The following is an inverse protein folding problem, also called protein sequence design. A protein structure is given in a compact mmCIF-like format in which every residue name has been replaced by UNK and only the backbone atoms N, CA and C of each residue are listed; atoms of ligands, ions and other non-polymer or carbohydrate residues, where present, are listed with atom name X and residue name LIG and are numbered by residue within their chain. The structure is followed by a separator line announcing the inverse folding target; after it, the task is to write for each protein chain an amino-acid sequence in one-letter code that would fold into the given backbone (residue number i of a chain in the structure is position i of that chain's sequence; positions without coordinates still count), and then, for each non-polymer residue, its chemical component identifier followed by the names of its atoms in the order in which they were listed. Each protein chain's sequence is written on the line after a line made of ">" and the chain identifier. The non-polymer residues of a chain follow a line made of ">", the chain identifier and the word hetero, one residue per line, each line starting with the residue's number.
data_IF_813378432973
#
_entry.id   IF_813378432973
#
_cell.length_a   1.000
_cell.length_b   1.000
_cell.length_c   1.000
_cell.angle_alpha   90.00
_cell.angle_beta   90.00
_cell.angle_gamma   90.00
#
_symmetry.space_group_name_H-M   'P 1'
#
loop_
_entity.id
_entity.type
_entity.pdbx_description
1 polymer ?
2 non-polymer ?
3 water ?
#
# COMPACT_ATOMS: atom_id res chain seq x y z
N UNK A 1 12.25 -12.89 5.35
CA UNK A 1 11.71 -12.80 3.98
C UNK A 1 10.68 -11.66 3.94
N UNK A 2 10.70 -10.88 2.87
CA UNK A 2 9.78 -9.75 2.67
C UNK A 2 8.74 -10.15 1.62
N UNK A 3 7.51 -9.86 1.90
CA UNK A 3 6.40 -10.18 0.98
C UNK A 3 5.87 -8.90 0.38
N UNK A 4 5.33 -9.03 -0.85
CA UNK A 4 4.76 -7.87 -1.57
C UNK A 4 3.38 -8.29 -2.03
N UNK A 5 2.34 -7.67 -1.48
CA UNK A 5 0.96 -8.10 -1.86
C UNK A 5 0.30 -6.86 -2.46
N UNK A 6 -0.39 -7.08 -3.58
CA UNK A 6 -1.06 -5.95 -4.22
C UNK A 6 -2.30 -6.48 -5.00
N UNK A 7 -2.96 -5.51 -5.58
CA UNK A 7 -4.08 -5.77 -6.50
C UNK A 7 -4.11 -4.56 -7.44
N UNK A 8 -4.81 -4.75 -8.55
CA UNK A 8 -4.90 -3.68 -9.55
C UNK A 8 -6.13 -3.85 -10.45
N UNK A 9 -6.40 -2.80 -11.18
CA UNK A 9 -7.50 -2.88 -12.18
C UNK A 9 -6.86 -2.64 -13.54
N UNK A 10 -6.05 -1.60 -13.69
CA UNK A 10 -5.45 -1.28 -14.98
C UNK A 10 -3.96 -1.56 -15.06
N UNK A 11 -3.41 -2.25 -14.08
CA UNK A 11 -2.00 -2.63 -14.09
C UNK A 11 -0.97 -1.66 -13.65
N UNK A 12 -1.27 -0.45 -13.24
CA UNK A 12 -0.30 0.54 -12.77
C UNK A 12 0.36 0.09 -11.44
N UNK A 13 -0.44 -0.46 -10.56
CA UNK A 13 -0.01 -0.94 -9.26
C UNK A 13 0.97 -2.11 -9.44
N UNK A 14 0.72 -2.91 -10.45
CA UNK A 14 1.59 -4.04 -10.73
C UNK A 14 3.02 -3.56 -10.99
N UNK A 15 3.14 -2.51 -11.77
CA UNK A 15 4.39 -1.93 -12.19
C UNK A 15 5.22 -1.50 -10.97
N UNK A 16 4.50 -0.87 -10.04
CA UNK A 16 5.10 -0.39 -8.79
C UNK A 16 5.53 -1.56 -7.91
N UNK A 17 4.71 -2.59 -7.83
CA UNK A 17 4.97 -3.78 -7.04
C UNK A 17 6.24 -4.49 -7.55
N UNK A 18 6.34 -4.53 -8.87
CA UNK A 18 7.51 -5.17 -9.54
C UNK A 18 8.79 -4.38 -9.21
N UNK A 19 8.66 -3.06 -9.27
CA UNK A 19 9.79 -2.19 -9.00
C UNK A 19 10.28 -2.36 -7.55
N UNK A 20 9.35 -2.48 -6.61
CA UNK A 20 9.78 -2.71 -5.21
C UNK A 20 10.59 -3.99 -5.13
N UNK A 21 10.11 -5.01 -5.83
CA UNK A 21 10.79 -6.32 -5.86
C UNK A 21 12.23 -6.16 -6.35
N UNK A 22 12.40 -5.39 -7.39
CA UNK A 22 13.71 -5.13 -7.98
C UNK A 22 14.63 -4.42 -7.01
N UNK A 23 14.14 -3.41 -6.32
CA UNK A 23 14.98 -2.69 -5.34
C UNK A 23 15.41 -3.63 -4.23
N UNK A 24 14.57 -4.56 -3.81
CA UNK A 24 14.87 -5.49 -2.72
C UNK A 24 15.71 -6.70 -3.11
N UNK A 25 15.69 -7.07 -4.37
CA UNK A 25 16.47 -8.22 -4.84
C UNK A 25 16.06 -9.52 -4.19
N UNK A 26 17.05 -10.29 -3.78
CA UNK A 26 16.82 -11.61 -3.14
C UNK A 26 16.11 -11.57 -1.79
N UNK A 27 15.99 -10.44 -1.16
CA UNK A 27 15.33 -10.32 0.14
C UNK A 27 13.81 -10.37 0.04
N UNK A 28 13.26 -10.29 -1.15
CA UNK A 28 11.82 -10.30 -1.34
C UNK A 28 11.35 -11.41 -2.27
N UNK A 29 10.14 -11.84 -2.00
CA UNK A 29 9.47 -12.83 -2.87
C UNK A 29 8.81 -11.98 -3.99
N UNK A 30 8.52 -12.66 -5.07
CA UNK A 30 7.87 -12.03 -6.23
C UNK A 30 6.51 -11.52 -5.73
N UNK A 31 6.10 -10.38 -6.23
CA UNK A 31 4.80 -9.80 -5.83
C UNK A 31 3.70 -10.81 -6.12
N UNK A 32 2.69 -10.77 -5.26
CA UNK A 32 1.53 -11.64 -5.33
C UNK A 32 0.25 -10.80 -5.36
N UNK A 33 -0.59 -11.11 -6.34
CA UNK A 33 -1.88 -10.41 -6.46
C UNK A 33 -2.77 -11.10 -5.42
N UNK A 34 -3.41 -10.27 -4.62
CA UNK A 34 -4.35 -10.74 -3.57
C UNK A 34 -5.43 -11.68 -4.10
N UNK A 35 -5.81 -11.48 -5.35
CA UNK A 35 -6.84 -12.33 -5.99
C UNK A 35 -6.32 -13.77 -6.05
N UNK A 36 -5.01 -13.92 -6.04
CA UNK A 36 -4.35 -15.21 -6.15
C UNK A 36 -4.12 -15.91 -4.82
N UNK A 37 -4.44 -15.23 -3.75
CA UNK A 37 -4.25 -15.79 -2.42
C UNK A 37 -5.43 -16.64 -1.98
N UNK A 38 -5.09 -17.90 -1.80
CA UNK A 38 -6.09 -18.88 -1.27
C UNK A 38 -6.05 -18.77 0.24
N UNK A 39 -4.93 -19.11 0.82
CA UNK A 39 -4.68 -19.08 2.27
C UNK A 39 -4.15 -17.72 2.73
N UNK A 40 -4.98 -16.99 3.47
CA UNK A 40 -4.62 -15.68 3.98
C UNK A 40 -3.56 -15.80 5.09
N UNK A 41 -3.33 -17.02 5.56
CA UNK A 41 -2.34 -17.25 6.62
C UNK A 41 -0.94 -17.06 6.05
N UNK A 42 -0.84 -17.12 4.75
CA UNK A 42 0.45 -16.93 4.08
C UNK A 42 1.07 -15.58 4.46
N UNK A 43 0.21 -14.59 4.69
CA UNK A 43 0.65 -13.22 5.02
C UNK A 43 1.61 -13.19 6.20
N UNK A 44 1.47 -14.14 7.09
CA UNK A 44 2.28 -14.28 8.28
C UNK A 44 3.63 -14.90 8.06
N UNK A 45 3.92 -15.46 6.92
CA UNK A 45 5.24 -16.10 6.72
C UNK A 45 6.33 -15.09 6.39
N UNK A 46 6.09 -13.82 6.59
CA UNK A 46 7.08 -12.79 6.25
C UNK A 46 7.43 -11.91 7.44
N UNK A 47 8.55 -11.21 7.28
CA UNK A 47 9.06 -10.33 8.32
C UNK A 47 8.55 -8.90 8.13
N UNK A 48 8.19 -8.60 6.91
CA UNK A 48 7.72 -7.29 6.46
C UNK A 48 6.88 -7.52 5.18
N UNK A 49 5.82 -6.74 5.12
CA UNK A 49 4.91 -6.81 3.96
C UNK A 49 4.82 -5.41 3.34
N UNK A 50 4.95 -5.38 2.04
CA UNK A 50 4.72 -4.14 1.26
C UNK A 50 3.30 -4.41 0.67
N UNK A 51 2.35 -3.54 0.89
CA UNK A 51 0.95 -3.74 0.40
C UNK A 51 0.61 -2.63 -0.55
N UNK A 52 0.09 -2.95 -1.75
CA UNK A 52 -0.20 -1.79 -2.63
C UNK A 52 -1.60 -1.87 -3.23
N UNK A 53 -2.14 -0.70 -3.45
CA UNK A 53 -3.50 -0.66 -4.07
C UNK A 53 -3.81 0.70 -4.63
N UNK A 54 -4.54 0.72 -5.73
CA UNK A 54 -5.03 1.98 -6.31
C UNK A 54 -6.36 2.34 -5.62
N UNK A 55 -6.91 3.46 -5.98
CA UNK A 55 -8.20 4.00 -5.47
C UNK A 55 -9.11 4.14 -6.72
N UNK A 56 -10.21 3.42 -6.71
CA UNK A 56 -11.16 3.46 -7.87
C UNK A 56 -12.54 3.89 -7.47
N UNK A 57 -12.98 3.60 -6.27
CA UNK A 57 -14.38 3.94 -5.87
C UNK A 57 -14.38 5.24 -5.09
N UNK A 58 -14.33 6.34 -5.79
CA UNK A 58 -14.28 7.68 -5.21
C UNK A 58 -15.31 7.98 -4.14
N UNK A 59 -14.86 8.44 -2.99
CA UNK A 59 -15.67 8.82 -1.85
C UNK A 59 -16.29 7.68 -1.09
N UNK A 60 -16.08 6.44 -1.43
CA UNK A 60 -16.67 5.30 -0.72
C UNK A 60 -16.06 5.20 0.69
N UNK A 61 -16.91 4.76 1.60
CA UNK A 61 -16.53 4.59 3.01
C UNK A 61 -15.68 3.34 3.13
N UNK A 62 -16.11 2.30 2.44
CA UNK A 62 -15.38 1.02 2.41
C UNK A 62 -15.27 0.55 0.96
N UNK A 63 -14.39 -0.42 0.75
CA UNK A 63 -14.16 -0.97 -0.61
C UNK A 63 -13.79 0.15 -1.56
N UNK A 64 -12.70 0.81 -1.25
CA UNK A 64 -12.25 1.97 -2.01
C UNK A 64 -11.33 1.65 -3.17
N UNK A 65 -10.73 0.48 -3.14
CA UNK A 65 -9.72 0.15 -4.18
C UNK A 65 -10.31 -0.25 -5.53
N UNK A 66 -11.48 -0.88 -5.48
CA UNK A 66 -12.10 -1.36 -6.76
C UNK A 66 -11.27 -2.52 -7.28
N UNK A 67 -10.62 -3.27 -6.38
CA UNK A 67 -9.79 -4.42 -6.73
C UNK A 67 -10.14 -5.59 -5.82
N UNK A 68 -9.42 -6.68 -5.98
CA UNK A 68 -9.60 -7.87 -5.14
C UNK A 68 -9.39 -7.58 -3.65
N UNK A 69 -8.77 -6.49 -3.32
CA UNK A 69 -8.57 -6.08 -1.91
C UNK A 69 -9.95 -5.88 -1.23
N UNK A 70 -10.92 -5.38 -1.97
CA UNK A 70 -12.24 -5.10 -1.43
C UNK A 70 -12.90 -6.31 -0.79
N UNK A 71 -12.72 -7.48 -1.31
CA UNK A 71 -13.29 -8.72 -0.77
C UNK A 71 -12.34 -9.24 0.33
N UNK A 72 -11.06 -9.26 -0.03
CA UNK A 72 -10.02 -9.77 0.86
C UNK A 72 -10.03 -9.13 2.25
N UNK A 73 -10.10 -7.83 2.33
CA UNK A 73 -10.09 -7.08 3.58
C UNK A 73 -11.19 -7.50 4.56
N UNK A 74 -12.37 -7.77 4.06
CA UNK A 74 -13.48 -8.14 4.97
C UNK A 74 -13.80 -9.59 5.13
N UNK A 75 -13.54 -10.42 4.14
CA UNK A 75 -13.84 -11.84 4.24
C UNK A 75 -12.68 -12.69 4.74
N UNK A 76 -11.47 -12.34 4.34
CA UNK A 76 -10.29 -13.13 4.66
C UNK A 76 -9.34 -12.64 5.74
N UNK A 77 -8.97 -11.37 5.65
CA UNK A 77 -8.02 -10.77 6.61
C UNK A 77 -8.39 -10.94 8.07
N UNK A 78 -9.66 -10.83 8.41
CA UNK A 78 -10.12 -10.96 9.80
C UNK A 78 -9.67 -12.26 10.42
N UNK A 79 -9.35 -13.26 9.62
CA UNK A 79 -8.90 -14.55 10.15
C UNK A 79 -7.40 -14.61 10.42
N UNK A 80 -6.69 -13.53 10.16
CA UNK A 80 -5.21 -13.58 10.36
C UNK A 80 -4.78 -12.75 11.55
N UNK A 81 -3.99 -13.37 12.41
CA UNK A 81 -3.45 -12.71 13.63
C UNK A 81 -2.11 -12.11 13.22
N UNK A 82 -2.08 -10.80 13.04
CA UNK A 82 -0.83 -10.16 12.58
C UNK A 82 -0.05 -9.42 13.63
N UNK A 83 -0.20 -9.87 14.87
CA UNK A 83 0.49 -9.14 15.96
C UNK A 83 1.96 -8.88 15.65
N UNK A 84 2.29 -7.62 15.76
CA UNK A 84 3.56 -6.95 15.58
C UNK A 84 4.15 -6.98 14.18
N UNK A 85 3.45 -7.51 13.21
CA UNK A 85 4.11 -7.58 11.85
C UNK A 85 4.03 -6.22 11.20
N UNK A 86 5.17 -5.71 10.74
CA UNK A 86 5.23 -4.42 10.08
C UNK A 86 4.70 -4.48 8.64
N UNK A 87 3.86 -3.54 8.30
CA UNK A 87 3.30 -3.43 6.94
C UNK A 87 3.50 -1.98 6.48
N UNK A 88 3.92 -1.90 5.22
CA UNK A 88 4.21 -0.61 4.57
C UNK A 88 3.26 -0.52 3.35
N UNK A 89 2.47 0.51 3.34
CA UNK A 89 1.47 0.65 2.26
C UNK A 89 1.79 1.69 1.22
N UNK A 90 1.65 1.28 -0.04
CA UNK A 90 1.87 2.19 -1.16
C UNK A 90 0.51 2.27 -1.91
N UNK A 91 0.17 3.46 -2.34
CA UNK A 91 -1.14 3.52 -3.08
C UNK A 91 -0.97 4.42 -4.29
N UNK A 92 -1.75 4.09 -5.32
CA UNK A 92 -1.73 4.84 -6.58
C UNK A 92 -3.01 5.65 -6.69
N UNK A 93 -2.87 6.81 -7.28
CA UNK A 93 -4.09 7.69 -7.41
C UNK A 93 -3.79 8.76 -8.42
N UNK A 94 -4.61 9.78 -8.37
CA UNK A 94 -4.53 10.92 -9.32
C UNK A 94 -4.89 12.20 -8.58
N UNK A 95 -3.88 13.00 -8.27
CA UNK A 95 -4.03 14.25 -7.52
C UNK A 95 -4.74 15.33 -8.33
N UNK A 96 -4.69 15.19 -9.65
CA UNK A 96 -5.34 16.18 -10.54
C UNK A 96 -6.80 15.92 -10.75
N UNK A 97 -7.16 14.68 -10.97
CA UNK A 97 -8.53 14.23 -11.13
C UNK A 97 -9.32 14.12 -9.84
N UNK A 98 -8.65 13.83 -8.72
CA UNK A 98 -9.31 13.62 -7.43
C UNK A 98 -8.58 14.36 -6.32
N UNK A 99 -8.59 15.66 -6.44
CA UNK A 99 -7.89 16.52 -5.49
C UNK A 99 -8.39 16.37 -4.06
N UNK A 100 -9.67 15.98 -3.93
CA UNK A 100 -10.25 15.85 -2.58
C UNK A 100 -10.31 14.43 -2.09
N UNK A 101 -9.84 13.49 -2.90
CA UNK A 101 -9.90 12.05 -2.59
C UNK A 101 -8.61 11.33 -2.94
N UNK A 102 -7.50 12.04 -2.81
CA UNK A 102 -6.20 11.50 -3.22
C UNK A 102 -5.74 10.30 -2.41
N UNK A 103 -5.64 9.18 -3.10
CA UNK A 103 -5.20 7.89 -2.56
C UNK A 103 -5.94 7.52 -1.29
N UNK A 104 -7.26 7.71 -1.30
CA UNK A 104 -8.10 7.37 -0.14
C UNK A 104 -8.02 5.89 0.27
N UNK A 105 -7.67 5.00 -0.66
CA UNK A 105 -7.64 3.58 -0.30
C UNK A 105 -6.56 3.25 0.71
N UNK A 106 -5.51 4.08 0.77
CA UNK A 106 -4.43 3.78 1.75
C UNK A 106 -4.98 3.67 3.17
N UNK A 107 -5.84 4.63 3.51
CA UNK A 107 -6.39 4.61 4.89
C UNK A 107 -7.12 3.32 5.19
N UNK A 108 -7.89 2.83 4.22
CA UNK A 108 -8.67 1.60 4.43
C UNK A 108 -7.78 0.42 4.69
N UNK A 109 -6.75 0.26 3.88
CA UNK A 109 -5.79 -0.86 4.08
C UNK A 109 -5.11 -0.71 5.44
N UNK A 110 -4.72 0.51 5.73
CA UNK A 110 -4.04 0.82 7.00
C UNK A 110 -4.88 0.37 8.20
N UNK A 111 -6.13 0.84 8.20
CA UNK A 111 -7.07 0.55 9.30
C UNK A 111 -7.37 -0.93 9.41
N UNK A 112 -7.65 -1.62 8.31
CA UNK A 112 -7.95 -3.06 8.37
C UNK A 112 -6.79 -3.89 8.91
N UNK A 113 -5.58 -3.57 8.46
CA UNK A 113 -4.40 -4.33 8.93
C UNK A 113 -4.12 -4.00 10.42
N UNK A 114 -4.28 -2.75 10.78
CA UNK A 114 -4.03 -2.31 12.18
C UNK A 114 -4.90 -3.06 13.15
N UNK A 115 -6.12 -3.35 12.74
CA UNK A 115 -7.15 -4.05 13.54
C UNK A 115 -6.76 -5.47 13.86
N UNK A 116 -5.92 -6.01 12.97
CA UNK A 116 -5.40 -7.36 13.09
C UNK A 116 -4.11 -7.38 13.92
N UNK A 117 -3.65 -6.24 14.36
CA UNK A 117 -2.43 -6.16 15.20
C UNK A 117 -1.17 -5.79 14.43
N UNK A 118 -1.30 -5.60 13.12
CA UNK A 118 -0.15 -5.23 12.28
C UNK A 118 0.34 -3.85 12.73
N UNK A 119 1.59 -3.59 12.39
CA UNK A 119 2.25 -2.35 12.72
C UNK A 119 2.62 -1.57 11.48
N UNK A 120 1.80 -0.57 11.14
CA UNK A 120 2.05 0.25 9.94
C UNK A 120 3.32 1.10 10.08
N UNK A 121 4.12 1.05 9.05
CA UNK A 121 5.38 1.77 8.90
C UNK A 121 5.43 2.48 7.53
N UNK A 122 6.50 3.23 7.33
CA UNK A 122 6.69 3.95 6.06
C UNK A 122 5.71 5.08 5.79
N UNK A 123 5.51 5.90 6.82
CA UNK A 123 4.62 7.10 6.62
C UNK A 123 5.38 8.04 5.68
N UNK A 124 4.71 8.97 5.04
CA UNK A 124 5.40 9.91 4.13
C UNK A 124 4.93 11.32 4.36
N UNK A 125 5.64 12.25 3.77
CA UNK A 125 5.37 13.68 3.90
C UNK A 125 4.15 14.02 3.03
N UNK A 126 3.10 14.48 3.69
CA UNK A 126 1.85 14.83 2.97
C UNK A 126 2.02 15.95 1.96
N UNK A 127 3.06 16.74 2.06
CA UNK A 127 3.33 17.85 1.15
C UNK A 127 3.96 17.48 -0.18
N UNK A 128 4.37 16.27 -0.42
CA UNK A 128 5.05 15.85 -1.63
C UNK A 128 4.25 16.18 -2.91
N UNK A 129 2.97 15.91 -2.86
CA UNK A 129 2.06 16.14 -3.99
C UNK A 129 1.09 17.29 -3.62
N UNK A 130 0.62 17.92 -4.69
CA UNK A 130 -0.35 19.03 -4.54
C UNK A 130 -1.76 18.40 -4.72
N UNK A 131 -2.51 18.43 -3.66
CA UNK A 131 -3.89 17.96 -3.58
C UNK A 131 -4.54 18.73 -2.42
N UNK A 132 -5.83 18.70 -2.31
CA UNK A 132 -6.59 19.44 -1.30
C UNK A 132 -6.86 18.59 -0.09
N UNK A 133 -7.32 17.36 -0.29
CA UNK A 133 -7.57 16.49 0.86
C UNK A 133 -7.47 15.03 0.50
N UNK A 134 -7.31 14.24 1.57
CA UNK A 134 -7.21 12.78 1.48
C UNK A 134 -7.56 12.21 2.85
N UNK A 135 -8.26 11.10 2.83
CA UNK A 135 -8.63 10.37 4.06
C UNK A 135 -7.38 9.66 4.59
N UNK A 136 -6.32 9.60 3.80
CA UNK A 136 -5.08 8.93 4.15
C UNK A 136 -4.06 9.81 4.88
N UNK A 137 -4.44 11.03 5.18
CA UNK A 137 -3.55 11.97 5.94
C UNK A 137 -4.17 11.97 7.36
N UNK A 138 -3.35 11.70 8.33
CA UNK A 138 -3.75 11.61 9.73
C UNK A 138 -2.60 12.08 10.62
N UNK A 139 -2.92 13.06 11.45
CA UNK A 139 -1.90 13.58 12.38
C UNK A 139 -0.74 14.25 11.67
N UNK A 140 -0.94 14.79 10.50
CA UNK A 140 0.10 15.48 9.75
C UNK A 140 1.00 14.59 8.94
N UNK A 141 0.56 13.35 8.73
CA UNK A 141 1.38 12.42 7.93
C UNK A 141 0.50 11.57 7.04
N UNK A 142 1.10 11.11 5.97
CA UNK A 142 0.36 10.22 4.99
C UNK A 142 0.62 8.84 5.57
N UNK A 143 -0.36 8.00 5.70
CA UNK A 143 -0.29 6.68 6.26
C UNK A 143 0.38 5.63 5.38
N UNK A 144 1.03 6.10 4.37
CA UNK A 144 1.75 5.18 3.43
C UNK A 144 2.38 6.10 2.37
N UNK A 145 2.77 5.51 1.26
CA UNK A 145 3.37 6.30 0.19
C UNK A 145 2.35 6.42 -0.97
N UNK A 146 1.89 7.61 -1.20
CA UNK A 146 0.97 7.85 -2.34
C UNK A 146 1.81 8.01 -3.60
N UNK A 147 1.29 7.56 -4.74
CA UNK A 147 2.00 7.72 -6.03
C UNK A 147 0.97 8.14 -7.10
N UNK A 148 1.39 9.04 -7.95
CA UNK A 148 0.52 9.50 -9.05
C UNK A 148 1.23 9.12 -10.38
N UNK A 149 0.78 8.03 -10.93
CA UNK A 149 1.36 7.51 -12.19
C UNK A 149 0.58 8.04 -13.40
N UNK A 150 -0.47 8.81 -13.09
CA UNK A 150 -1.26 9.41 -14.18
C UNK A 150 -0.57 10.69 -14.65
N UNK A 151 -0.22 11.55 -13.72
CA UNK A 151 0.39 12.85 -13.99
C UNK A 151 1.90 12.86 -13.88
N UNK A 152 2.48 11.87 -13.25
CA UNK A 152 3.94 11.77 -13.11
C UNK A 152 4.62 13.02 -12.62
N UNK A 153 4.12 13.62 -11.56
CA UNK A 153 4.65 14.84 -10.98
C UNK A 153 6.06 14.57 -10.39
N UNK A 154 6.29 13.36 -9.96
CA UNK A 154 7.53 12.89 -9.34
C UNK A 154 7.91 11.54 -9.94
N UNK A 155 9.15 11.45 -10.42
CA UNK A 155 9.64 10.20 -11.01
C UNK A 155 9.47 9.07 -9.99
N UNK A 156 8.80 8.02 -10.36
CA UNK A 156 8.46 6.84 -9.56
C UNK A 156 9.64 6.12 -8.94
N UNK A 157 10.59 5.70 -9.77
CA UNK A 157 11.76 4.95 -9.28
C UNK A 157 12.49 5.59 -8.11
N UNK A 158 12.86 6.87 -8.22
CA UNK A 158 13.60 7.54 -7.14
C UNK A 158 12.79 7.64 -5.84
N UNK A 159 11.53 7.92 -6.03
CA UNK A 159 10.58 8.09 -4.87
C UNK A 159 10.36 6.79 -4.16
N UNK A 160 10.11 5.72 -4.90
CA UNK A 160 9.87 4.39 -4.31
C UNK A 160 11.12 3.82 -3.67
N UNK A 161 12.26 3.96 -4.35
CA UNK A 161 13.53 3.40 -3.85
C UNK A 161 13.90 4.03 -2.50
N UNK A 162 13.73 5.32 -2.41
CA UNK A 162 14.01 6.09 -1.17
C UNK A 162 13.11 5.64 -0.04
N UNK A 163 11.84 5.44 -0.38
CA UNK A 163 10.82 4.98 0.57
C UNK A 163 11.15 3.57 1.01
N UNK A 164 11.47 2.68 0.07
CA UNK A 164 11.82 1.30 0.44
C UNK A 164 12.97 1.31 1.47
N UNK A 165 13.97 2.13 1.14
CA UNK A 165 15.17 2.23 2.01
C UNK A 165 14.78 2.67 3.42
N UNK A 166 13.92 3.68 3.47
CA UNK A 166 13.44 4.18 4.79
C UNK A 166 12.72 3.10 5.56
N UNK A 167 11.91 2.30 4.84
CA UNK A 167 11.14 1.22 5.49
C UNK A 167 12.04 0.13 6.06
N UNK A 168 13.03 -0.25 5.28
CA UNK A 168 13.99 -1.30 5.68
C UNK A 168 14.78 -0.80 6.91
N UNK A 169 15.10 0.47 6.92
CA UNK A 169 15.82 1.05 8.07
C UNK A 169 14.93 1.02 9.30
N UNK A 170 13.71 1.52 9.15
CA UNK A 170 12.77 1.60 10.24
C UNK A 170 12.48 0.27 10.89
N UNK A 171 12.32 -0.77 10.06
CA UNK A 171 11.99 -2.10 10.54
C UNK A 171 13.16 -2.97 10.93
N UNK A 172 14.33 -2.69 10.41
CA UNK A 172 15.54 -3.42 10.73
C UNK A 172 15.63 -4.75 10.00
N UNK A 173 14.75 -4.93 9.04
CA UNK A 173 14.70 -6.21 8.27
C UNK A 173 15.84 -6.30 7.29
X LIG B 1 -7.32 8.32 -7.82
X LIG B 1 -7.42 8.84 -6.54
X LIG B 1 -6.29 9.29 -5.90
X LIG B 1 -8.63 8.88 -5.89
X LIG B 1 -9.81 8.44 -6.50
X LIG B 1 -11.02 8.51 -5.84
X LIG B 1 -9.71 7.88 -7.80
X LIG B 1 -10.86 7.43 -8.41
X LIG B 1 -10.76 7.00 -9.75
X LIG B 1 -11.95 6.68 -10.43
X LIG B 1 -11.84 6.26 -11.77
X LIG B 1 -13.03 5.86 -12.45
X LIG B 1 -10.60 6.23 -12.41
X LIG B 1 -10.46 5.84 -13.76
X LIG B 1 -9.42 6.55 -11.72
X LIG B 1 -9.50 6.96 -10.37
X LIG B 1 -8.32 7.32 -9.74
X LIG B 1 -8.46 7.86 -8.46
X LIG B 1 -7.04 7.14 -10.24
X LIG B 1 -6.61 5.67 -10.25
X LIG B 1 -6.31 5.22 -8.92
X LIG B 1 -5.31 5.57 -11.10
X LIG B 1 -5.64 5.75 -12.47
X LIG B 1 -4.48 4.38 -10.87
X LIG B 1 -3.17 4.53 -11.46
X LIG B 1 -5.05 3.14 -11.26
X LIG B 1 -4.23 2.12 -10.68
X LIG B 1 -4.29 0.59 -11.35
X LIG B 1 -3.73 0.68 -12.94
X LIG B 1 -5.86 -0.02 -11.27
X LIG B 1 -3.29 -0.48 -10.49
#
# INVERSE_FOLDING_TARGET
>A
KIGIFFSTSTGNTTEVADFIGKTLGAKADAPIDVDDVTDPQALKDYDLLFLGAPTWNTGADTERSGTSWDEFLYDKLPEVDMKDLPVAIFGLGDAEGYPDNFCDAIEEIHDCFAKQGAKPVGFSNPDDYDYEESKSVRDGKFLGLPLDMVNDQIPMEKRVAGWVEAVVSETGV
>B hetero
1 FMN N1 C2 O2 N3 C4 O4 C4A N5 C5A C6 C7 C7M C8 C8M C9 C9A N10 C10 C1' C2' O2' C3' O3' C4' O4' C5' O5' P O1P O2P O3P
#
